data_IF_698633999918
#
_entry.id   IF_698633999918
#
_cell.length_a   1.000
_cell.length_b   1.000
_cell.length_c   1.000
_cell.angle_alpha   90.00
_cell.angle_beta   90.00
_cell.angle_gamma   90.00
#
_symmetry.space_group_name_H-M   'P 1'
#
loop_
_entity.id
_entity.type
_entity.pdbx_description
1 polymer ?
#
# COMPACT_ATOMS: atom_id res chain seq x y z
N UNK A 1 -19.71 -6.72 -2.92
CA UNK A 1 -19.50 -5.31 -2.16
C UNK A 1 -19.62 -4.17 -2.55
N UNK A 2 -20.11 -2.87 -2.16
CA UNK A 2 -20.04 -1.44 -2.89
C UNK A 2 -18.46 -1.33 -2.39
N UNK A 3 -17.73 -0.86 -3.41
CA UNK A 3 -16.50 -0.12 -3.82
C UNK A 3 -16.89 1.18 -2.96
N UNK A 4 -16.07 1.56 -2.18
CA UNK A 4 -16.09 3.25 -1.46
C UNK A 4 -14.76 3.94 -1.51
N UNK A 5 -14.73 4.31 -2.90
CA UNK A 5 -13.98 5.89 -3.01
C UNK A 5 -13.95 6.71 -1.88
N UNK A 6 -12.95 6.47 -1.36
CA UNK A 6 -12.69 8.02 -0.06
C UNK A 6 -12.08 9.28 -0.71
N UNK A 7 -12.68 10.25 -1.44
CA UNK A 7 -11.80 10.87 -1.97
C UNK A 7 -11.59 12.31 -1.17
N UNK A 8 -9.90 12.30 -0.97
CA UNK A 8 -9.88 13.43 0.03
C UNK A 8 -9.95 14.19 -0.58
N UNK A 9 -10.53 15.35 -0.32
CA UNK A 9 -10.39 16.62 -1.31
C UNK A 9 -8.94 17.07 -0.02
N UNK A 10 -8.19 17.93 -0.64
CA UNK A 10 -7.08 18.90 -0.36
C UNK A 10 -7.65 19.94 -0.75
N UNK A 11 -8.17 20.73 0.85
CA UNK A 11 -8.75 22.20 0.11
C UNK A 11 -7.44 22.92 -0.06
N UNK A 12 -7.01 23.79 -0.99
CA UNK A 12 -6.60 24.92 -1.01
C UNK A 12 -6.64 26.21 -0.35
N UNK A 13 -5.75 27.02 0.43
CA UNK A 13 -5.81 27.59 0.61
C UNK A 13 -6.37 28.88 -0.51
N UNK A 14 -7.53 29.95 -0.10
CA UNK A 14 -8.02 30.92 -1.36
C UNK A 14 -6.83 32.13 -0.94
N UNK A 15 -6.16 32.34 -1.69
CA UNK A 15 -5.23 33.93 -1.40
C UNK A 15 -5.97 35.26 -1.55
N UNK A 16 -6.34 35.79 -0.39
CA UNK A 16 -7.18 37.55 -0.70
C UNK A 16 -6.77 38.33 -1.26
N UNK A 17 -6.87 38.87 -2.30
CA UNK A 17 -6.55 39.96 -3.32
C UNK A 17 -5.74 41.68 -2.55
N UNK A 18 -4.71 41.40 -2.85
CA UNK A 18 -4.60 43.07 -3.43
C UNK A 18 -3.18 42.98 -4.31
N UNK A 19 -3.26 44.23 -5.67
CA UNK A 19 -2.78 44.79 -6.39
C UNK A 19 -1.97 44.77 -7.20
N UNK A 20 -1.44 45.45 -8.25
CA UNK A 20 -1.28 45.21 -8.96
C UNK A 20 0.17 46.38 -9.69
N UNK A 21 1.49 45.48 -10.13
CA UNK A 21 2.13 46.49 -10.27
C UNK A 21 3.38 45.50 -11.51
N UNK A 22 3.47 45.77 -12.31
CA UNK A 22 4.44 45.24 -13.46
C UNK A 22 5.60 45.50 -13.21
N UNK A 23 6.87 45.09 -13.33
CA UNK A 23 8.19 45.07 -13.73
C UNK A 23 9.05 43.61 -13.86
N UNK A 24 9.31 43.15 -15.27
CA UNK A 24 9.91 41.81 -15.44
C UNK A 24 11.52 42.21 -14.95
N UNK A 25 11.17 41.16 -14.33
CA UNK A 25 12.94 40.55 -13.80
C UNK A 25 13.02 38.93 -13.92
N UNK A 26 13.71 38.19 -14.78
CA UNK A 26 13.56 36.46 -14.25
C UNK A 26 14.24 36.61 -13.59
N UNK A 27 13.94 35.65 -12.43
CA UNK A 27 14.42 34.71 -11.27
C UNK A 27 13.87 33.75 -11.01
N UNK A 28 14.84 32.45 -11.99
CA UNK A 28 14.15 31.18 -11.46
C UNK A 28 14.40 30.76 -10.11
N UNK A 29 13.59 31.27 -9.04
CA UNK A 29 13.52 30.92 -7.34
C UNK A 29 12.83 29.22 -7.61
N UNK A 30 13.56 28.33 -7.66
CA UNK A 30 13.95 26.70 -7.58
C UNK A 30 13.41 27.10 -5.64
N UNK A 31 12.20 26.92 -6.02
CA UNK A 31 11.55 26.30 -4.74
C UNK A 31 12.11 25.04 -4.04
N UNK A 32 13.41 25.25 -3.43
CA UNK A 32 14.43 24.07 -2.45
C UNK A 32 12.92 23.77 -1.52
N UNK A 33 12.25 22.51 -1.66
CA UNK A 33 11.58 21.82 -0.28
C UNK A 33 12.79 21.78 0.75
N UNK A 34 12.87 22.45 1.39
CA UNK A 34 14.11 22.27 2.73
C UNK A 34 13.46 21.26 3.01
N UNK A 35 14.03 19.97 2.86
CA UNK A 35 13.42 18.24 3.59
C UNK A 35 14.16 18.50 5.27
N UNK A 36 13.54 19.00 5.71
CA UNK A 36 14.04 18.56 7.68
C UNK A 36 13.86 17.65 7.81
N UNK A 37 14.97 16.86 7.98
CA UNK A 37 15.45 15.55 8.82
C UNK A 37 14.19 15.32 10.05
N UNK A 38 13.35 15.59 10.29
CA UNK A 38 12.27 15.39 11.46
C UNK A 38 11.15 14.47 10.96
N UNK A 39 10.72 13.96 12.04
CA UNK A 39 9.77 12.93 11.83
C UNK A 39 8.28 13.34 11.45
N UNK A 40 7.32 12.66 10.09
CA UNK A 40 6.57 13.37 9.23
C UNK A 40 5.67 14.04 10.10
N UNK A 41 4.88 15.11 9.71
CA UNK A 41 3.66 15.76 10.53
C UNK A 41 2.89 15.20 10.96
N UNK A 42 1.95 15.35 12.02
CA UNK A 42 1.04 14.35 12.40
C UNK A 42 -0.31 14.91 11.31
N UNK A 43 -1.05 13.85 11.03
CA UNK A 43 -1.99 14.05 9.80
C UNK A 43 -3.11 14.58 10.12
N UNK A 44 -3.93 15.25 9.31
CA UNK A 44 -4.98 16.11 9.62
C UNK A 44 -6.44 15.41 10.19
N UNK A 45 -6.77 15.56 10.94
CA UNK A 45 -7.86 15.13 12.65
C UNK A 45 -8.53 13.94 11.88
N UNK A 46 -9.06 14.26 10.36
CA UNK A 46 -9.87 13.80 9.60
C UNK A 46 -9.41 12.49 8.75
N UNK A 47 -7.98 12.47 8.97
CA UNK A 47 -7.27 11.33 8.03
C UNK A 47 -7.59 10.16 9.25
N UNK A 48 -6.72 10.79 10.70
CA UNK A 48 -6.66 10.37 11.54
C UNK A 48 -8.10 9.52 12.01
N UNK A 49 -8.89 9.81 11.81
CA UNK A 49 -10.08 9.39 12.45
C UNK A 49 -10.85 8.31 11.23
N UNK A 50 -10.60 8.38 9.48
CA UNK A 50 -10.91 7.50 8.81
C UNK A 50 -10.04 6.27 8.54
N UNK A 51 -8.73 6.73 9.17
CA UNK A 51 -7.74 5.56 9.21
C UNK A 51 -7.94 4.75 9.78
N UNK A 52 -8.09 4.92 11.43
CA UNK A 52 -8.80 4.39 12.48
C UNK A 52 -9.55 3.31 12.38
N UNK A 53 -11.16 3.74 11.87
CA UNK A 53 -11.84 3.16 10.82
C UNK A 53 -11.44 1.81 9.71
N UNK A 54 -10.42 2.14 8.86
CA UNK A 54 -10.27 0.98 7.94
C UNK A 54 -8.84 0.15 8.63
N UNK A 55 -8.48 0.72 9.72
CA UNK A 55 -7.65 -0.33 10.88
C UNK A 55 -8.22 -1.31 11.07
N UNK A 56 -9.47 -0.47 11.81
CA UNK A 56 -10.53 -1.67 13.00
C UNK A 56 -10.70 -3.14 11.83
N UNK A 57 -11.25 -2.33 10.68
CA UNK A 57 -12.29 -3.17 9.27
C UNK A 57 -10.75 -4.19 8.63
N UNK A 58 -9.62 -3.46 8.17
CA UNK A 58 -8.39 -4.74 8.07
C UNK A 58 -7.74 -5.33 9.41
N UNK A 59 -8.04 -5.43 10.11
CA UNK A 59 -7.81 -6.47 11.74
C UNK A 59 -8.92 -7.19 11.69
N UNK A 60 -10.06 -7.00 11.52
CA UNK A 60 -11.36 -7.77 11.76
C UNK A 60 -11.05 -9.17 10.47
N UNK A 61 -10.84 -8.43 9.26
CA UNK A 61 -10.60 -9.33 8.30
C UNK A 61 -9.22 -10.34 8.43
N UNK A 62 -8.27 -9.71 9.01
CA UNK A 62 -6.81 -10.06 9.30
C UNK A 62 -7.15 -11.70 10.03
N UNK A 63 -8.07 -11.56 11.41
CA UNK A 63 -8.17 -12.33 12.41
C UNK A 63 -9.36 -13.47 12.15
N UNK A 64 -9.69 -13.32 10.59
CA UNK A 64 -10.98 -14.21 9.78
C UNK A 64 -10.10 -15.13 8.82
N UNK A 65 -8.74 -14.75 8.35
CA UNK A 65 -8.38 -15.66 7.73
C UNK A 65 -7.57 -16.65 7.99
N UNK A 66 -7.74 -17.33 7.47
CA UNK A 66 -7.52 -19.11 7.55
C UNK A 66 -6.36 -19.18 6.40
N UNK A 67 -5.18 -18.71 6.79
CA UNK A 67 -3.71 -19.03 5.61
C UNK A 67 -3.75 -20.22 5.49
N UNK A 68 -4.00 -21.67 6.42
CA UNK A 68 -3.79 -23.04 6.41
C UNK A 68 -4.54 -23.28 4.91
N UNK A 69 -5.98 -23.03 4.97
CA UNK A 69 -6.49 -23.41 4.39
C UNK A 69 -6.66 -22.49 2.49
N UNK A 70 -5.96 -21.61 2.74
CA UNK A 70 -5.28 -20.74 1.29
C UNK A 70 -4.11 -21.69 0.87
N UNK A 71 -3.20 -21.68 1.53
CA UNK A 71 -2.20 -22.87 0.90
C UNK A 71 -2.79 -24.05 0.57
N UNK A 72 -3.61 -24.75 1.36
CA UNK A 72 -4.32 -25.81 1.09
C UNK A 72 -4.52 -25.73 -0.46
N UNK A 73 -5.27 -25.14 -0.84
CA UNK A 73 -6.37 -24.74 -1.92
C UNK A 73 -5.40 -24.25 -2.80
N UNK A 74 -4.27 -23.73 -2.76
CA UNK A 74 -3.15 -23.35 -3.99
C UNK A 74 -2.73 -24.17 -3.99
N UNK A 75 -1.78 -25.17 -2.89
CA UNK A 75 -1.36 -26.34 -3.25
C UNK A 75 -2.14 -27.46 -3.97
N UNK A 76 -3.05 -27.55 -3.49
CA UNK A 76 -3.85 -28.74 -4.28
C UNK A 76 -3.95 -29.36 -5.46
N UNK A 77 -3.55 -30.45 -6.30
CA UNK A 77 -3.80 -30.95 -7.44
C UNK A 77 -4.86 -30.71 -8.52
N UNK A 78 -6.13 -30.75 -7.56
CA UNK A 78 -7.57 -30.04 -7.87
C UNK A 78 -8.36 -29.26 -7.27
N UNK A 79 -9.03 -28.63 -7.27
CA UNK A 79 -10.07 -27.24 -7.09
C UNK A 79 -11.02 -27.62 -6.81
N UNK A 80 -11.64 -27.54 -5.23
CA UNK A 80 -12.96 -27.63 -4.90
C UNK A 80 -13.80 -27.34 -5.89
N UNK A 81 -15.03 -28.25 -6.30
CA UNK A 81 -16.15 -28.27 -7.43
C UNK A 81 -17.28 -27.50 -6.16
N UNK A 82 -17.63 -25.81 -5.73
CA UNK A 82 -18.52 -26.02 -5.04
C UNK A 82 -19.59 -25.80 -6.06
N UNK A 83 -20.40 -26.58 -5.50
CA UNK A 83 -22.22 -26.53 -6.48
C UNK A 83 -22.68 -25.48 -5.44
N UNK A 84 -22.65 -24.57 -5.76
CA UNK A 84 -24.03 -23.68 -6.07
C UNK A 84 -23.54 -22.38 -6.78
N UNK A 85 -24.33 -21.51 -7.54
CA UNK A 85 -24.17 -20.72 -8.00
C UNK A 85 -22.67 -19.45 -7.99
N UNK A 86 -22.30 -19.88 -6.59
CA UNK A 86 -20.72 -19.18 -6.47
C UNK A 86 -19.97 -19.25 -7.26
N UNK A 87 -19.11 -18.08 -7.51
CA UNK A 87 -18.08 -17.82 -8.43
C UNK A 87 -17.07 -18.77 -7.51
N UNK A 88 -16.35 -19.77 -8.16
CA UNK A 88 -14.91 -20.41 -8.38
C UNK A 88 -14.14 -20.00 -8.70
N UNK A 89 -12.84 -20.31 -7.32
CA UNK A 89 -11.50 -20.25 -7.68
C UNK A 89 -10.92 -20.81 -9.14
N UNK A 90 -10.24 -20.65 -10.21
CA UNK A 90 -9.74 -20.88 -10.87
C UNK A 90 -8.35 -20.65 -11.12
N UNK A 91 -7.44 -21.93 -11.20
CA UNK A 91 -5.82 -21.84 -11.34
C UNK A 91 -5.43 -21.04 -12.81
N UNK A 92 -4.93 -19.95 -12.64
CA UNK A 92 -4.63 -19.33 -13.73
C UNK A 92 -3.15 -19.65 -14.15
N UNK A 93 -2.25 -19.75 -13.10
CA UNK A 93 -0.89 -20.24 -13.14
C UNK A 93 -0.43 -21.24 -12.29
N UNK A 94 0.76 -22.11 -12.49
CA UNK A 94 1.19 -23.17 -11.45
C UNK A 94 2.81 -22.98 -12.29
N UNK A 95 3.46 -22.91 -11.37
CA UNK A 95 5.20 -23.80 -11.44
C UNK A 95 5.86 -24.27 -10.46
N UNK A 96 6.77 -24.79 -10.64
CA UNK A 96 7.19 -25.19 -9.08
C UNK A 96 7.04 -24.49 -7.98
N UNK A 97 7.65 -22.77 -8.01
CA UNK A 97 7.78 -21.85 -7.08
C UNK A 97 6.42 -21.11 -7.26
N UNK A 98 5.37 -20.92 -7.78
CA UNK A 98 4.54 -20.34 -7.84
C UNK A 98 2.96 -20.71 -8.60
N UNK A 99 2.04 -20.28 -7.61
CA UNK A 99 0.29 -20.53 -8.27
C UNK A 99 -0.34 -19.32 -8.17
N UNK A 100 -0.98 -19.28 -9.22
CA UNK A 100 -1.99 -18.49 -8.93
C UNK A 100 -3.14 -18.43 -9.00
N UNK A 101 -4.47 -18.43 -8.37
CA UNK A 101 -5.72 -18.42 -8.77
C UNK A 101 -6.51 -17.45 -8.48
N UNK A 102 -7.76 -17.27 -9.27
CA UNK A 102 -8.53 -16.41 -9.92
C UNK A 102 -9.77 -16.44 -9.27
N UNK A 103 -10.79 -15.91 -8.81
CA UNK A 103 -12.68 -15.77 -8.65
C UNK A 103 -12.84 -14.40 -8.69
N UNK A 104 -13.72 -13.51 -9.80
CA UNK A 104 -13.97 -12.73 -9.62
C UNK A 104 -13.08 -12.01 -10.04
N UNK A 105 -12.89 -10.64 -8.95
CA UNK A 105 -12.31 -9.60 -8.35
C UNK A 105 -11.07 -10.20 -7.49
N UNK A 106 -11.67 -11.56 -6.76
CA UNK A 106 -10.14 -11.96 -5.93
C UNK A 106 -9.14 -13.10 -6.42
N UNK A 107 -7.83 -12.82 -6.33
CA UNK A 107 -6.55 -13.21 -6.61
C UNK A 107 -6.17 -14.09 -5.49
N UNK A 108 -5.68 -15.20 -5.61
CA UNK A 108 -4.79 -15.66 -4.28
C UNK A 108 -3.64 -16.21 -5.71
N UNK A 109 -2.41 -15.63 -4.15
CA UNK A 109 -1.10 -16.01 -5.50
C UNK A 109 -0.42 -17.04 -3.96
N UNK A 110 0.20 -17.54 -4.33
CA UNK A 110 1.44 -18.58 -3.47
C UNK A 110 2.78 -18.48 -4.45
N UNK A 111 3.79 -18.13 -3.07
CA UNK A 111 5.07 -18.20 -4.18
C UNK A 111 5.85 -18.73 -3.02
N UNK A 112 7.03 -19.80 -3.23
CA UNK A 112 7.91 -20.35 -2.36
C UNK A 112 9.36 -19.76 -2.50
N UNK A 113 9.62 -18.81 -1.58
CA UNK A 113 10.92 -17.90 -1.84
C UNK A 113 11.91 -18.63 -0.59
N UNK A 114 12.91 -18.77 -1.15
CA UNK A 114 14.01 -18.68 -0.75
C UNK A 114 15.07 -17.47 -0.12
N UNK A 115 14.42 -17.04 1.62
CA UNK A 115 14.45 -16.16 1.98
C UNK A 115 13.78 -16.07 3.29
N UNK A 116 14.39 -15.17 4.35
CA UNK A 116 13.92 -15.27 5.56
C UNK A 116 12.43 -14.40 5.82
N UNK A 117 11.86 -14.45 6.97
CA UNK A 117 10.43 -14.03 6.39
C UNK A 117 10.87 -11.80 7.21
N UNK A 118 11.72 -12.45 7.72
CA UNK A 118 12.03 -10.69 8.08
C UNK A 118 12.79 -10.28 7.02
N UNK A 119 13.39 -10.32 5.99
CA UNK A 119 14.11 -9.90 4.61
C UNK A 119 12.53 -9.27 4.00
N UNK A 120 11.74 -10.04 4.11
CA UNK A 120 10.62 -10.13 3.44
C UNK A 120 9.18 -9.16 3.67
N UNK A 121 9.68 -9.09 5.18
CA UNK A 121 8.80 -7.84 5.94
C UNK A 121 9.47 -6.75 5.79
N UNK A 122 10.97 -6.76 6.21
CA UNK A 122 11.51 -5.48 5.34
C UNK A 122 11.66 -4.91 4.19
N UNK A 123 11.84 -5.43 3.03
CA UNK A 123 10.48 -5.56 1.93
C UNK A 123 9.39 -4.66 1.67
N UNK A 124 8.41 -5.06 2.40
CA UNK A 124 7.10 -4.85 2.23
C UNK A 124 6.99 -3.71 3.20
N UNK A 125 7.44 -3.92 4.45
CA UNK A 125 6.67 -2.81 5.37
C UNK A 125 7.99 -1.70 5.35
N UNK A 126 8.17 -1.01 3.94
CA UNK A 126 8.98 -0.19 3.99
C UNK A 126 8.50 1.34 4.75
N UNK A 127 8.86 1.89 5.54
CA UNK A 127 8.41 3.32 6.51
C UNK A 127 9.04 4.45 6.17
N UNK A 128 10.16 4.33 5.10
CA UNK A 128 10.75 5.49 4.07
C UNK A 128 10.26 5.96 3.26
N UNK A 129 11.06 6.89 2.49
CA UNK A 129 10.97 7.14 1.33
C UNK A 129 11.42 6.17 0.57
N UNK A 130 13.34 6.46 1.15
CA UNK A 130 14.11 5.37 0.04
C UNK A 130 14.12 3.98 0.16
N UNK A 131 13.24 3.31 1.38
CA UNK A 131 13.10 2.08 1.28
C UNK A 131 11.71 1.80 0.40
N UNK A 132 10.62 2.81 0.37
CA UNK A 132 9.67 2.47 -0.39
C UNK A 132 9.93 2.37 -2.04
N UNK A 133 10.95 3.59 -2.38
CA UNK A 133 10.98 3.42 -3.61
C UNK A 133 12.13 2.56 -3.95
N UNK A 134 12.72 2.24 -3.07
CA UNK A 134 13.76 0.69 -3.75
C UNK A 134 13.13 -0.44 -3.60
N UNK A 135 12.39 -0.87 -3.16
CA UNK A 135 11.54 -2.00 -2.60
C UNK A 135 10.16 -1.85 -4.36
N UNK A 136 9.62 -0.66 -4.62
CA UNK A 136 8.83 -0.85 -5.65
C UNK A 136 9.73 -0.70 -6.66
N UNK A 137 10.95 -0.32 -6.88
CA UNK A 137 11.98 -0.46 -8.26
C UNK A 137 12.27 -1.69 -8.21
N UNK A 138 12.56 -2.45 -7.17
CA UNK A 138 12.54 -4.20 -7.17
C UNK A 138 11.75 -4.75 -8.10
N UNK A 139 10.46 -4.47 -7.02
CA UNK A 139 9.28 -5.12 -7.83
C UNK A 139 8.88 -4.86 -8.95
N UNK A 140 8.75 -3.73 -9.20
CA UNK A 140 7.96 -3.54 -10.72
C UNK A 140 9.02 -2.52 -11.62
N UNK A 141 10.48 -2.41 -11.76
CA UNK A 141 11.51 -2.25 -12.37
C UNK A 141 11.20 -0.94 -12.74
N UNK A 142 11.19 -0.68 -14.22
CA UNK A 142 10.77 0.74 -15.08
C UNK A 142 9.30 0.64 -15.14
N UNK A 143 8.52 0.07 -14.69
CA UNK A 143 6.98 0.62 -14.60
C UNK A 143 6.97 1.87 -13.05
N UNK A 144 7.58 1.63 -11.85
CA UNK A 144 7.48 2.13 -11.16
C UNK A 144 7.96 4.13 -11.71
N UNK A 145 7.64 4.96 -11.30
CA UNK A 145 7.65 6.20 -11.48
C UNK A 145 8.37 6.63 -10.09
N UNK A 146 7.48 7.07 -9.24
CA UNK A 146 7.73 7.47 -7.48
C UNK A 146 6.94 6.97 -6.84
N UNK A 147 7.10 7.05 -5.70
CA UNK A 147 6.17 6.54 -4.40
C UNK A 147 6.82 7.22 -3.57
N UNK A 148 5.88 7.89 -2.39
CA UNK A 148 6.35 8.04 -0.99
C UNK A 148 5.70 8.01 0.39
N UNK A 149 6.27 7.76 1.56
CA UNK A 149 5.68 7.41 2.60
C UNK A 149 5.12 8.94 3.32
N UNK A 150 4.03 8.67 3.27
CA UNK A 150 2.87 10.07 3.62
C UNK A 150 2.87 10.14 5.30
N UNK A 151 3.02 9.15 5.70
CA UNK A 151 2.52 8.82 6.98
C UNK A 151 2.87 7.19 8.03
N UNK A 152 3.43 7.54 9.11
CA UNK A 152 3.46 6.23 9.61
C UNK A 152 3.15 6.25 11.15
N UNK A 153 2.72 5.27 11.47
CA UNK A 153 2.09 5.39 12.84
C UNK A 153 2.85 3.91 13.83
N UNK A 154 3.41 4.31 14.89
CA UNK A 154 3.93 3.01 15.52
C UNK A 154 3.06 3.11 17.08
N UNK A 155 3.10 1.82 17.73
CA UNK A 155 2.12 1.59 18.62
C UNK A 155 3.49 1.73 19.60
N UNK A 156 3.01 2.81 20.65
CA UNK A 156 3.76 3.04 22.06
C UNK A 156 4.38 2.07 22.77
N UNK A 157 5.40 2.24 22.91
CA UNK A 157 6.32 0.77 23.58
C UNK A 157 5.98 0.19 25.07
N UNK A 158 4.55 0.79 25.66
CA UNK A 158 3.93 0.71 26.80
C UNK A 158 3.33 -0.74 26.53
N UNK A 159 3.52 -0.99 25.79
CA UNK A 159 2.32 -2.97 25.44
C UNK A 159 3.62 -3.67 25.25
N UNK A 160 3.46 -4.66 26.18
CA UNK A 160 4.48 -5.47 26.50
C UNK A 160 4.85 -6.99 25.67
N UNK A 161 4.18 -6.76 24.74
CA UNK A 161 4.11 -7.71 23.34
C UNK A 161 5.29 -7.37 22.37
N UNK A 162 6.30 -8.00 22.13
CA UNK A 162 7.30 -7.45 21.18
C UNK A 162 6.78 -7.77 19.98
N UNK A 163 5.35 -7.10 19.60
CA UNK A 163 5.18 -7.18 18.16
C UNK A 163 5.47 -6.32 17.66
N UNK A 164 6.28 -6.37 16.10
CA UNK A 164 6.25 -5.65 15.20
C UNK A 164 5.04 -4.90 14.77
N UNK A 165 4.86 -3.55 15.45
CA UNK A 165 3.23 -3.30 14.35
C UNK A 165 3.62 -1.93 14.20
N UNK A 166 3.22 -1.63 12.85
CA UNK A 166 3.30 -0.30 12.70
C UNK A 166 2.08 -0.09 11.29
N UNK A 167 1.42 1.08 11.21
CA UNK A 167 0.66 1.60 10.24
C UNK A 167 1.33 3.18 9.14
N UNK A 168 1.44 2.17 8.22
CA UNK A 168 1.73 3.46 6.85
C UNK A 168 0.66 3.63 5.64
N UNK A 169 1.05 5.18 5.16
CA UNK A 169 -0.04 5.38 4.47
C UNK A 169 1.44 5.86 2.78
N UNK A 170 1.28 5.05 2.21
CA UNK A 170 2.05 5.30 0.85
C UNK A 170 1.43 5.85 -0.28
N UNK A 171 2.26 6.40 -1.12
CA UNK A 171 1.47 6.46 -2.90
C UNK A 171 2.98 5.96 -3.35
N UNK A 172 2.20 5.35 -4.76
CA UNK A 172 2.91 4.86 -5.89
C UNK A 172 2.56 5.21 -7.06
N UNK A 173 2.89 5.79 -8.03
CA UNK A 173 2.60 6.07 -9.75
C UNK A 173 3.36 5.32 -10.17
N UNK A 174 2.80 4.62 -11.34
CA UNK A 174 3.55 3.78 -12.13
C UNK A 174 3.05 4.12 -13.63
N UNK A 175 3.76 3.93 -14.47
CA UNK A 175 4.14 4.47 -16.08
C UNK A 175 2.67 3.52 -16.68
N UNK A 176 1.95 4.41 -17.32
CA UNK A 176 0.63 3.76 -17.71
C UNK A 176 0.63 2.05 -18.27
N UNK A 177 -0.29 1.47 -18.39
CA UNK A 177 -0.60 0.21 -18.93
C UNK A 177 -0.72 0.24 -20.36
N UNK A 178 -1.88 1.27 -20.61
CA UNK A 178 -1.90 1.47 -22.03
C UNK A 178 -1.40 2.49 -22.89
N UNK A 179 -0.92 2.49 -23.97
CA UNK A 179 -0.51 3.65 -24.63
C UNK A 179 -1.11 4.89 -24.69
N UNK A 180 -2.10 5.06 -24.93
CA UNK A 180 -2.99 6.33 -24.56
C UNK A 180 -3.71 6.34 -22.98
N UNK A 181 -3.36 5.59 -22.09
CA UNK A 181 -3.80 5.49 -20.57
C UNK A 181 -3.06 6.63 -20.15
N UNK A 182 -3.41 7.34 -18.58
CA UNK A 182 -2.60 7.73 -17.46
C UNK A 182 -2.35 7.15 -17.22
N UNK A 183 -0.86 7.59 -16.30
CA UNK A 183 -0.47 6.84 -15.58
C UNK A 183 -1.14 6.32 -14.26
N UNK A 184 -0.58 5.09 -13.82
CA UNK A 184 -1.69 4.80 -12.52
C UNK A 184 -1.03 5.23 -11.33
N UNK A 185 -1.93 5.56 -10.46
CA UNK A 185 -1.78 6.32 -8.78
C UNK A 185 -2.03 5.38 -7.95
N UNK A 186 -1.47 5.28 -7.06
CA UNK A 186 -1.72 4.10 -5.81
C UNK A 186 -1.92 5.12 -4.96
N UNK A 187 -2.84 5.11 -3.86
CA UNK A 187 -2.56 5.85 -1.94
C UNK A 187 -3.37 4.59 -1.47
N UNK A 188 -2.09 3.82 -0.78
CA UNK A 188 -3.23 2.92 0.55
C UNK A 188 -2.52 3.38 1.44
N UNK A 189 -3.27 2.53 2.80
CA UNK A 189 -2.92 2.71 4.25
C UNK A 189 -2.04 0.49 3.94
N UNK A 190 -1.24 0.51 4.81
CA UNK A 190 -0.98 -0.77 5.11
C UNK A 190 -0.36 -1.06 6.88
N UNK A 191 -1.10 -1.84 7.11
CA UNK A 191 -1.14 -2.21 8.76
C UNK A 191 -0.27 -3.43 8.84
N UNK A 192 0.96 -3.34 9.32
CA UNK A 192 2.00 -4.36 9.27
C UNK A 192 2.02 -5.02 10.70
N UNK A 193 2.03 -6.23 10.84
CA UNK A 193 2.56 -7.09 12.04
C UNK A 193 3.25 -8.26 11.61
N UNK A 194 4.17 -8.19 12.69
CA UNK A 194 5.06 -9.33 13.10
C UNK A 194 4.69 -9.55 14.40
N UNK A 195 4.69 -10.72 14.57
CA UNK A 195 5.03 -11.38 16.13
C UNK A 195 6.42 -11.77 15.86
N UNK A 196 7.46 -11.80 16.59
CA UNK A 196 8.64 -12.16 16.99
C UNK A 196 8.51 -14.03 16.92
N UNK A 197 9.42 -15.04 16.64
CA UNK A 197 9.55 -16.32 16.28
C UNK A 197 10.11 -16.96 17.76
#
# INVERSE_FOLDING_TARGET
>A
MPVRSVRLRLDRPEDGHLERSRTSSSTTESVASSWTDGEPQAPPLTLSIALRDLVAEAEALHDRLDFATFVDLAESPRLPHYHDGQSQWKRVEKSSTFTLLKRDDEVLALARLDVSVEEVANILAATTDPLHAAAMKGLYGDAFIAGSVAYVQRPHAYEHDQVHQHLAVKTTSFVRSDILGKNEQWCFAENFRCKPQ
#
